data_IF_669210770860
#
_entry.id   IF_669210770860
#
_cell.length_a   1.000
_cell.length_b   1.000
_cell.length_c   1.000
_cell.angle_alpha   90.00
_cell.angle_beta   90.00
_cell.angle_gamma   90.00
#
_symmetry.space_group_name_H-M   'P 1'
#
loop_
_entity.id
_entity.type
_entity.pdbx_description
1 polymer ?
#
# COMPACT_ATOMS: atom_id res chain seq x y z
N UNK A 1 -15.98 15.74 16.07
CA UNK A 1 -14.88 15.36 15.54
C UNK A 1 -13.94 14.22 15.61
N UNK A 2 -13.37 13.45 14.73
CA UNK A 2 -12.65 12.17 14.94
C UNK A 2 -11.35 12.41 14.96
N UNK A 3 -10.39 11.99 16.05
CA UNK A 3 -8.96 11.71 16.09
C UNK A 3 -7.98 11.83 15.15
N UNK A 4 -7.36 12.46 14.80
CA UNK A 4 -6.27 12.28 13.73
C UNK A 4 -5.69 11.04 13.66
N UNK A 5 -5.63 9.78 13.06
CA UNK A 5 -4.76 8.56 12.58
C UNK A 5 -3.78 8.85 12.89
N UNK A 6 -3.08 8.50 13.86
CA UNK A 6 -1.62 8.86 14.01
C UNK A 6 -0.62 7.25 12.92
N UNK A 7 -0.06 8.43 11.97
CA UNK A 7 0.79 7.44 11.44
C UNK A 7 2.07 7.23 11.84
N UNK A 8 2.13 6.39 12.87
CA UNK A 8 3.16 5.81 13.79
C UNK A 8 3.78 4.66 13.14
N UNK A 9 3.70 3.97 12.34
CA UNK A 9 4.28 2.53 11.69
C UNK A 9 6.18 3.03 11.22
N UNK A 10 6.19 4.16 10.66
CA UNK A 10 7.33 4.35 9.81
C UNK A 10 8.28 5.44 11.11
N UNK A 11 7.07 5.81 11.73
CA UNK A 11 8.14 6.70 12.74
C UNK A 11 8.23 6.29 13.78
N UNK A 12 8.28 4.81 14.25
CA UNK A 12 8.50 4.10 15.14
C UNK A 12 9.89 3.80 15.70
N UNK A 13 10.25 3.55 16.59
CA UNK A 13 12.09 3.57 17.48
C UNK A 13 12.26 1.82 16.77
N UNK A 14 11.47 1.06 17.01
CA UNK A 14 11.81 -0.25 16.41
C UNK A 14 12.20 -0.33 14.95
N UNK A 15 10.96 0.49 13.83
CA UNK A 15 11.66 0.92 12.96
C UNK A 15 12.92 1.29 12.35
N UNK A 16 12.72 2.97 13.09
CA UNK A 16 14.74 2.89 13.09
C UNK A 16 16.00 2.12 13.49
N UNK A 17 15.39 1.34 14.42
CA UNK A 17 16.82 0.64 15.09
C UNK A 17 17.07 -0.39 14.03
N UNK A 18 15.71 -1.12 13.46
CA UNK A 18 15.87 -1.97 12.07
C UNK A 18 16.52 -1.75 10.91
N UNK A 19 16.45 -0.90 10.47
CA UNK A 19 16.79 0.30 9.54
C UNK A 19 18.64 0.24 9.46
N UNK A 20 18.95 0.96 10.74
CA UNK A 20 20.21 0.58 11.43
C UNK A 20 20.88 -0.57 11.17
N UNK A 21 20.23 -1.37 11.97
CA UNK A 21 20.61 -2.85 11.66
C UNK A 21 21.16 -3.76 10.58
N UNK A 22 20.12 -3.34 9.34
CA UNK A 22 20.34 -3.60 8.23
C UNK A 22 21.43 -2.70 7.31
N UNK A 23 21.83 -1.44 8.10
CA UNK A 23 22.59 -0.64 7.21
C UNK A 23 21.83 0.62 6.03
N UNK A 24 20.71 0.33 6.39
CA UNK A 24 19.34 1.47 5.65
C UNK A 24 19.44 2.39 6.03
N UNK A 25 19.21 3.40 5.29
CA UNK A 25 18.80 5.57 5.28
C UNK A 25 17.23 5.27 5.34
N UNK A 26 16.75 4.84 6.31
CA UNK A 26 15.08 5.44 6.28
C UNK A 26 14.91 7.06 5.16
N UNK A 27 13.98 6.44 4.32
CA UNK A 27 13.73 7.80 3.15
C UNK A 27 12.41 7.72 3.55
N UNK A 28 12.25 8.15 4.95
CA UNK A 28 11.18 8.83 5.15
C UNK A 28 10.78 10.65 5.04
N UNK A 29 10.19 10.51 3.56
CA UNK A 29 9.95 12.14 3.08
C UNK A 29 9.20 12.56 4.06
N UNK A 30 9.89 14.58 3.98
CA UNK A 30 9.32 15.68 5.24
C UNK A 30 7.49 15.43 4.53
N UNK A 31 7.05 16.14 5.19
CA UNK A 31 5.31 16.88 5.48
C UNK A 31 5.32 17.22 4.15
N UNK A 32 5.00 16.75 3.34
CA UNK A 32 4.51 17.46 2.07
C UNK A 32 5.40 17.16 0.75
N UNK A 33 6.38 16.64 0.58
CA UNK A 33 7.52 16.14 -0.09
C UNK A 33 6.66 14.72 -0.24
N UNK A 34 5.56 14.44 -1.55
CA UNK A 34 4.95 13.23 -1.72
C UNK A 34 5.25 12.70 -2.69
N UNK A 35 6.41 13.43 -3.66
CA UNK A 35 6.55 13.03 -4.96
C UNK A 35 6.89 11.30 -5.24
N UNK A 36 7.58 10.46 -4.71
CA UNK A 36 7.88 9.45 -4.24
C UNK A 36 6.34 8.53 -3.94
N UNK A 37 5.61 9.17 -3.10
CA UNK A 37 4.67 8.25 -3.02
C UNK A 37 3.16 8.32 -4.04
N UNK A 38 3.27 9.65 -4.36
CA UNK A 38 2.13 9.74 -5.47
C UNK A 38 2.23 8.80 -6.40
N UNK A 39 2.94 8.15 -7.44
CA UNK A 39 3.36 7.29 -8.13
C UNK A 39 2.49 5.81 -6.94
N UNK A 40 2.94 5.21 -6.04
CA UNK A 40 2.81 4.45 -5.71
C UNK A 40 1.41 4.78 -5.45
N UNK A 41 0.36 5.47 -4.83
CA UNK A 41 -0.60 5.62 -4.23
C UNK A 41 -1.75 5.98 -5.27
N UNK A 42 -1.08 6.34 -6.60
CA UNK A 42 -1.82 5.78 -7.80
C UNK A 42 -1.77 4.88 -8.46
N UNK A 43 -1.16 3.98 -8.45
CA UNK A 43 -1.02 2.76 -8.21
C UNK A 43 -2.07 2.09 -7.52
N UNK A 44 -1.92 1.95 -6.10
CA UNK A 44 -2.67 1.31 -5.27
C UNK A 44 -4.30 1.89 -5.11
N UNK A 45 -3.90 3.46 -5.60
CA UNK A 45 -5.56 3.75 -6.14
C UNK A 45 -6.44 3.09 -7.59
N UNK A 46 -5.44 2.60 -8.45
CA UNK A 46 -5.97 1.60 -9.57
C UNK A 46 -6.35 0.18 -8.96
N UNK A 47 -5.16 -0.31 -8.42
CA UNK A 47 -5.44 -1.29 -7.78
C UNK A 47 -6.71 -1.71 -7.43
N UNK A 48 -6.84 -0.98 -6.15
CA UNK A 48 -8.20 -0.80 -5.11
C UNK A 48 -9.57 -0.43 -5.86
N UNK A 49 -9.22 0.38 -7.29
CA UNK A 49 -10.68 0.39 -7.97
C UNK A 49 -10.90 -0.18 -8.96
N UNK A 50 -10.10 -1.27 -9.44
CA UNK A 50 -10.40 -2.00 -10.68
C UNK A 50 -10.01 -3.55 -9.97
N UNK A 51 -9.28 -3.54 -9.29
CA UNK A 51 -9.05 -5.56 -8.69
C UNK A 51 -10.16 -5.74 -7.54
N UNK A 52 -9.73 -4.54 -6.66
CA UNK A 52 -10.74 -4.92 -5.13
C UNK A 52 -12.19 -4.76 -5.42
N UNK A 53 -12.44 -3.60 -6.28
CA UNK A 53 -14.15 -2.96 -5.85
C UNK A 53 -14.31 -3.34 -7.75
N UNK A 54 -14.06 -3.73 -8.65
CA UNK A 54 -14.02 -3.52 -10.01
C UNK A 54 -14.99 -5.28 -10.26
N UNK A 55 -14.66 -6.38 -10.03
CA UNK A 55 -15.06 -7.95 -9.81
C UNK A 55 -16.66 -7.43 -9.46
N UNK A 56 -17.20 -6.78 -8.62
CA UNK A 56 -18.58 -6.93 -7.85
C UNK A 56 -19.18 -5.76 -8.89
N UNK A 57 -18.36 -5.26 -9.63
CA UNK A 57 -19.33 -4.29 -10.67
C UNK A 57 -19.53 -5.51 -12.18
N UNK A 58 -18.65 -6.29 -12.48
CA UNK A 58 -18.23 -7.00 -13.44
C UNK A 58 -19.09 -8.45 -13.66
N UNK A 59 -19.79 -8.54 -13.02
CA UNK A 59 -20.05 -10.21 -12.94
C UNK A 59 -19.17 -11.19 -12.15
N UNK A 60 -17.58 -10.69 -12.01
CA UNK A 60 -16.67 -11.76 -11.50
C UNK A 60 -17.27 -12.01 -9.89
N UNK A 61 -17.95 -11.29 -9.08
CA UNK A 61 -18.10 -11.73 -8.14
C UNK A 61 -17.67 -10.94 -7.14
N UNK A 62 -17.92 -10.43 -5.46
CA UNK A 62 -16.75 -10.24 -4.84
C UNK A 62 -16.04 -11.39 -5.13
N UNK A 63 -14.76 -11.48 -4.78
CA UNK A 63 -13.99 -12.35 -3.99
C UNK A 63 -13.96 -13.10 -2.53
N UNK A 64 -13.90 -14.46 -2.49
CA UNK A 64 -14.38 -15.74 -1.83
C UNK A 64 -13.40 -15.86 -0.66
N UNK A 65 -12.12 -15.49 -1.18
CA UNK A 65 -10.94 -16.21 -0.50
C UNK A 65 -9.75 -14.99 -0.54
N UNK A 66 -8.44 -15.54 -0.01
CA UNK A 66 -7.35 -14.60 0.15
C UNK A 66 -7.39 -14.71 -1.57
N UNK A 67 -6.43 -15.95 -1.49
CA UNK A 67 -5.59 -16.90 -3.06
C UNK A 67 -6.73 -16.35 -3.85
N UNK A 68 -7.77 -16.00 -4.12
CA UNK A 68 -8.26 -15.38 -4.97
C UNK A 68 -7.84 -14.08 -5.70
N UNK A 69 -7.82 -13.43 -4.66
CA UNK A 69 -6.87 -11.61 -4.57
C UNK A 69 -5.45 -11.61 -5.19
N UNK A 70 -4.85 -12.75 -4.39
CA UNK A 70 -3.44 -13.14 -4.26
C UNK A 70 -3.18 -13.44 -5.92
N UNK A 71 -4.12 -14.70 -6.68
CA UNK A 71 -3.76 -15.41 -7.76
C UNK A 71 -4.07 -14.19 -8.55
N UNK A 72 -5.20 -12.87 -8.83
CA UNK A 72 -5.75 -12.07 -9.53
C UNK A 72 -4.42 -10.74 -9.50
N UNK A 73 -3.39 -10.76 -8.37
CA UNK A 73 -2.36 -9.85 -8.43
C UNK A 73 -1.08 -9.75 -8.60
N UNK A 74 -1.39 -11.36 -8.85
CA UNK A 74 -0.06 -11.70 -9.97
C UNK A 74 0.34 -10.96 -11.17
N UNK A 75 -0.46 -10.85 -12.19
CA UNK A 75 -0.65 -9.30 -13.59
C UNK A 75 -0.20 -8.16 -12.91
N UNK A 76 -0.72 -7.49 -12.08
CA UNK A 76 0.18 -6.34 -11.82
C UNK A 76 1.30 -6.14 -11.00
N UNK A 77 2.57 -7.51 -10.81
CA UNK A 77 3.41 -7.33 -10.49
C UNK A 77 4.17 -7.19 -11.54
N UNK A 78 5.41 -5.94 -11.42
CA UNK A 78 6.25 -5.91 -13.11
C UNK A 78 7.13 -7.18 -13.03
N UNK A 79 7.12 -7.44 -14.09
CA UNK A 79 8.10 -8.61 -14.79
C UNK A 79 9.53 -8.31 -14.49
#
# INVERSE_FOLDING_TARGET
MRRPVEYGQFTSIRYGERLAEIGATPSIGTVGDSYDNALAETVNGYYKAELIRGPVRTHRGPWKTVEDVELATLPWVPR
#
